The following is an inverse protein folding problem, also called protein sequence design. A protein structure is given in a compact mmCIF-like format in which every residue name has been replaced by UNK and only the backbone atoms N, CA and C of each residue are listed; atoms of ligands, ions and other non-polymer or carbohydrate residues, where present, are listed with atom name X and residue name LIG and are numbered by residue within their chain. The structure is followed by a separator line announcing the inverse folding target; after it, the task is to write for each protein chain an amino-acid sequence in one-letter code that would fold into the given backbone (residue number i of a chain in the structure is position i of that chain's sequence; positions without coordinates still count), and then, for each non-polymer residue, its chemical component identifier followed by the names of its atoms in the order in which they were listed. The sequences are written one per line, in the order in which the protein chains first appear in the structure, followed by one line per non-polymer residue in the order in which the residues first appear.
data_IF_244167875134
#
_entry.id   IF_244167875134
#
_cell.length_a   1.000
_cell.length_b   1.000
_cell.length_c   1.000
_cell.angle_alpha   90.00
_cell.angle_beta   90.00
_cell.angle_gamma   90.00
#
_symmetry.space_group_name_H-M   'P 1'
#
loop_
_entity.id
_entity.type
_entity.pdbx_description
1 polymer ?
#
# COMPACT_ATOMS: atom_id res chain seq x y z
N UNK A 1 -3.93 18.44 14.62
CA UNK A 1 -5.01 17.42 14.86
C UNK A 1 -5.71 17.17 13.51
N UNK A 2 -6.87 15.54 13.78
CA UNK A 2 -7.61 14.69 12.88
C UNK A 2 -6.71 14.81 11.13
N UNK A 3 -5.19 14.99 10.90
CA UNK A 3 -4.90 14.61 10.15
C UNK A 3 -3.77 13.52 10.31
N UNK A 4 -2.86 13.47 9.18
CA UNK A 4 -2.13 11.98 8.95
C UNK A 4 -1.23 11.38 10.30
N UNK A 5 -0.88 12.34 10.62
CA UNK A 5 -0.59 11.64 11.99
C UNK A 5 -0.98 12.10 13.26
N UNK A 6 -2.20 12.55 13.67
CA UNK A 6 -3.38 12.65 14.78
C UNK A 6 -2.76 11.48 15.62
N UNK A 7 -2.59 12.51 16.72
CA UNK A 7 -2.14 11.31 18.07
C UNK A 7 -4.03 10.69 18.76
N UNK A 8 -4.50 11.45 18.31
CA UNK A 8 -6.39 11.14 18.64
C UNK A 8 -6.82 10.04 17.98
N UNK A 9 -6.33 9.67 16.61
CA UNK A 9 -6.87 8.61 16.11
C UNK A 9 -5.42 7.44 15.83
N UNK A 10 -4.44 7.74 15.86
CA UNK A 10 -3.65 6.73 15.70
C UNK A 10 -2.46 6.33 16.45
N UNK A 11 -3.02 7.28 18.10
CA UNK A 11 -2.39 7.07 18.65
C UNK A 11 -1.04 7.70 19.65
N UNK A 12 -0.69 7.93 20.95
CA UNK A 12 0.34 8.57 21.48
C UNK A 12 1.25 8.32 20.32
N UNK A 13 2.42 9.32 20.20
CA UNK A 13 3.84 9.30 20.05
C UNK A 13 5.45 8.57 20.63
N UNK A 14 5.21 8.89 22.07
CA UNK A 14 5.79 8.05 23.03
C UNK A 14 4.82 7.48 24.16
N UNK A 15 5.50 6.21 24.56
CA UNK A 15 4.92 5.12 25.36
C UNK A 15 4.50 5.89 26.96
N UNK A 16 3.18 5.75 27.03
CA UNK A 16 2.47 6.47 28.07
C UNK A 16 2.65 7.70 28.57
N UNK A 17 2.64 8.51 26.80
CA UNK A 17 2.64 9.95 27.47
C UNK A 17 1.53 10.57 26.34
N UNK A 18 0.68 11.62 27.16
CA UNK A 18 -0.20 12.11 25.99
C UNK A 18 0.67 13.47 25.06
N UNK A 19 0.15 13.97 24.14
CA UNK A 19 0.87 15.23 23.02
C UNK A 19 1.16 16.48 23.97
N UNK A 20 -0.60 16.71 24.88
CA UNK A 20 -0.11 17.56 25.33
C UNK A 20 0.79 17.83 26.70
N UNK A 21 1.20 16.98 27.45
CA UNK A 21 2.48 16.53 28.65
C UNK A 21 1.67 15.93 29.46
N UNK A 22 0.21 16.45 29.46
CA UNK A 22 -0.76 16.38 30.93
C UNK A 22 -0.68 15.45 31.73
N UNK A 23 -0.40 14.19 30.39
CA UNK A 23 -0.32 12.58 31.30
C UNK A 23 0.66 12.24 31.26
N UNK A 24 1.60 11.71 31.56
CA UNK A 24 3.24 10.92 31.78
C UNK A 24 3.06 9.96 32.89
N UNK A 25 3.95 8.93 32.15
CA UNK A 25 4.09 7.55 32.85
C UNK A 25 3.01 6.58 33.22
N UNK A 26 3.18 4.94 33.53
CA UNK A 26 2.11 4.13 33.44
C UNK A 26 1.03 4.56 34.53
N UNK A 27 1.36 5.05 35.41
CA UNK A 27 0.10 5.14 36.72
C UNK A 27 -1.15 5.87 35.66
N UNK A 28 -0.70 6.45 34.83
CA UNK A 28 -2.06 7.28 33.86
C UNK A 28 -2.62 5.96 32.60
N UNK A 29 -1.93 4.97 32.67
CA UNK A 29 -2.51 3.76 31.51
C UNK A 29 -3.84 3.89 31.57
N UNK A 30 -4.66 4.12 30.39
CA UNK A 30 -5.58 3.45 29.62
C UNK A 30 -6.62 5.08 29.76
N UNK A 31 -5.72 6.17 30.49
CA UNK A 31 -6.76 6.98 30.67
C UNK A 31 -6.57 8.11 29.27
N UNK A 32 -7.87 8.73 28.60
CA UNK A 32 -7.58 9.24 28.23
C UNK A 32 -7.64 10.96 28.13
N UNK A 33 -7.16 11.75 27.47
CA UNK A 33 -6.62 12.84 28.00
C UNK A 33 -7.52 13.68 27.49
N UNK A 34 -7.96 14.97 28.36
CA UNK A 34 -9.67 15.50 28.05
C UNK A 34 -8.58 16.75 27.28
N UNK A 35 -7.45 16.84 27.40
CA UNK A 35 -6.93 18.53 26.33
C UNK A 35 -6.98 17.78 25.54
N UNK A 36 -5.67 16.79 24.92
CA UNK A 36 -5.64 16.54 23.57
C UNK A 36 -6.25 15.38 23.26
N UNK A 37 -7.07 14.61 23.74
CA UNK A 37 -8.19 13.16 23.28
C UNK A 37 -6.88 12.19 23.06
N UNK A 38 -5.75 12.22 23.27
CA UNK A 38 -4.64 10.86 23.53
C UNK A 38 -5.17 10.16 24.18
N UNK A 39 -4.90 8.86 24.00
CA UNK A 39 -5.09 7.68 25.19
C UNK A 39 -3.72 7.38 25.41
N UNK A 40 -3.73 7.54 26.64
CA UNK A 40 -2.09 6.95 27.37
C UNK A 40 -1.70 5.34 27.35
N UNK A 41 -1.60 4.88 26.31
CA UNK A 41 -0.74 3.77 26.00
C UNK A 41 0.42 3.53 25.08
N UNK A 42 0.51 2.25 25.12
CA UNK A 42 2.32 1.94 24.53
C UNK A 42 1.84 3.01 23.03
N UNK A 43 3.17 3.47 22.39
CA UNK A 43 3.14 4.12 20.70
C UNK A 43 2.84 3.08 19.70
N UNK A 44 2.98 1.24 20.47
CA UNK A 44 3.22 0.98 19.14
C UNK A 44 2.14 0.44 18.28
N UNK A 45 0.62 0.93 19.20
CA UNK A 45 -0.30 0.99 18.49
C UNK A 45 -0.06 2.06 17.06
N UNK A 46 0.43 2.66 16.93
CA UNK A 46 0.72 3.68 15.90
C UNK A 46 0.89 2.82 14.69
N UNK A 47 1.56 1.42 14.94
CA UNK A 47 1.88 0.61 13.63
C UNK A 47 0.20 -0.08 13.26
N UNK A 48 -0.57 -0.10 14.57
CA UNK A 48 -1.50 -0.77 13.94
C UNK A 48 -3.16 -0.41 14.14
N UNK A 49 -3.30 0.66 14.16
CA UNK A 49 -4.28 1.87 13.98
C UNK A 49 -4.29 2.04 12.47
N UNK A 50 -5.24 1.52 11.76
CA UNK A 50 -5.95 2.59 10.63
C UNK A 50 -7.05 3.48 10.91
N UNK A 51 -6.82 4.61 10.36
CA UNK A 51 -7.34 5.89 9.70
C UNK A 51 -8.41 5.39 8.83
N UNK A 52 -8.99 6.29 8.55
CA UNK A 52 -10.16 6.45 7.05
C UNK A 52 -10.36 7.72 6.64
N UNK A 53 -10.93 7.88 5.05
CA UNK A 53 -11.14 9.34 5.01
C UNK A 53 -12.38 8.93 3.81
N UNK A 54 -13.07 9.55 4.70
CA UNK A 54 -14.66 9.58 3.82
C UNK A 54 -14.64 9.98 2.84
N UNK A 55 -14.89 9.57 1.54
CA UNK A 55 -15.06 10.34 0.15
C UNK A 55 -16.18 11.25 -0.09
N UNK A 56 -16.11 12.22 -0.15
CA UNK A 56 -17.06 12.70 -0.87
C UNK A 56 -17.95 13.04 -2.24
N UNK A 57 -17.12 11.63 -3.02
CA UNK A 57 -18.09 10.72 -4.20
C UNK A 57 -17.24 9.70 -3.98
N UNK A 58 -18.17 8.96 -3.99
CA UNK A 58 -17.73 7.62 -4.24
C UNK A 58 -16.26 7.05 -5.54
N UNK A 59 -15.53 6.47 -5.59
CA UNK A 59 -14.39 6.42 -6.55
C UNK A 59 -14.05 4.50 -6.44
N UNK A 60 -13.83 4.38 -7.58
CA UNK A 60 -13.51 2.67 -7.95
C UNK A 60 -12.34 2.64 -7.62
N UNK A 61 -11.93 1.30 -7.22
CA UNK A 61 -10.68 0.39 -7.18
C UNK A 61 -9.91 0.37 -8.64
N UNK A 62 -8.89 1.14 -8.83
CA UNK A 62 -8.28 0.64 -9.72
C UNK A 62 -7.89 -0.84 -9.82
N UNK A 63 -7.54 -1.40 -8.91
CA UNK A 63 -7.47 -3.28 -9.18
C UNK A 63 -8.13 -3.45 -9.51
N UNK A 64 -9.47 -3.41 -9.17
CA UNK A 64 -10.63 -3.61 -9.88
C UNK A 64 -11.11 -3.61 -11.17
N UNK A 65 -10.88 -2.28 -12.12
CA UNK A 65 -11.04 -1.07 -12.88
C UNK A 65 -9.95 -1.84 -14.06
N UNK A 66 -8.92 -1.78 -13.43
CA UNK A 66 -7.64 -1.78 -14.80
C UNK A 66 -6.99 -3.13 -14.23
N UNK A 67 -8.00 -4.27 -13.93
CA UNK A 67 -7.40 -5.80 -14.06
C UNK A 67 -7.23 -6.45 -15.51
N UNK A 68 -6.62 -7.42 -15.41
CA UNK A 68 -6.85 -7.68 -16.89
C UNK A 68 -7.71 -9.36 -16.67
N UNK A 69 -8.38 -9.85 -16.78
CA UNK A 69 -9.92 -8.76 -16.93
C UNK A 69 -10.17 -7.72 -16.07
N UNK A 70 -10.82 -7.27 -16.72
CA UNK A 70 -11.61 -6.22 -15.36
C UNK A 70 -12.40 -6.70 -15.14
N UNK A 71 -12.41 -6.35 -13.43
CA UNK A 71 -13.82 -7.11 -12.83
C UNK A 71 -15.27 -6.46 -12.93
N UNK A 72 -14.82 -5.08 -12.87
CA UNK A 72 -16.28 -4.08 -12.75
C UNK A 72 -17.15 -4.45 -13.95
N UNK A 73 -16.06 -4.32 -15.15
CA UNK A 73 -16.15 -4.18 -16.83
C UNK A 73 -17.08 -6.11 -16.84
N UNK A 74 -16.22 -6.82 -16.18
CA UNK A 74 -16.83 -8.37 -16.43
C UNK A 74 -18.34 -8.55 -15.82
N UNK A 75 -18.60 -7.72 -14.49
CA UNK A 75 -20.09 -8.39 -14.08
C UNK A 75 -20.92 -7.33 -14.81
N UNK A 76 -20.65 -6.36 -15.06
CA UNK A 76 -21.62 -5.31 -16.07
C UNK A 76 -21.79 -5.65 -17.21
N UNK A 77 -21.04 -6.57 -17.85
CA UNK A 77 -20.94 -7.10 -19.63
C UNK A 77 -20.63 -5.87 -20.54
N UNK A 78 -19.72 -4.26 -19.63
CA UNK A 78 -19.35 -3.65 -20.83
C UNK A 78 -17.87 -3.85 -21.36
N UNK A 79 -17.58 -3.28 -21.99
CA UNK A 79 -16.31 -2.96 -22.39
C UNK A 79 -15.20 -2.49 -21.46
N UNK A 80 -14.34 -2.26 -21.27
CA UNK A 80 -13.07 -1.66 -20.36
C UNK A 80 -13.23 0.08 -20.93
N UNK A 81 -13.08 -0.08 -21.92
CA UNK A 81 -13.29 1.54 -22.56
C UNK A 81 -14.24 1.96 -22.50
N UNK A 82 -15.75 1.12 -22.34
CA UNK A 82 -16.66 2.13 -21.91
C UNK A 82 -16.91 2.50 -20.77
N UNK A 83 -16.39 1.32 -19.89
CA UNK A 83 -16.47 1.63 -18.19
C UNK A 83 -15.54 2.87 -18.12
N UNK A 84 -14.36 2.95 -18.63
CA UNK A 84 -13.25 4.22 -18.09
C UNK A 84 -14.11 5.36 -18.49
N UNK A 85 -14.64 5.43 -19.57
CA UNK A 85 -15.85 6.77 -20.53
C UNK A 85 -16.31 7.37 -19.11
N UNK A 86 -17.33 6.32 -18.85
CA UNK A 86 -17.88 6.69 -17.47
C UNK A 86 -17.51 7.22 -15.87
N UNK A 87 -15.96 6.42 -15.77
CA UNK A 87 -15.96 6.81 -14.91
C UNK A 87 -14.72 7.69 -14.57
N UNK A 88 -14.77 8.55 -15.77
CA UNK A 88 -13.57 9.37 -15.72
C UNK A 88 -14.85 10.52 -16.47
N UNK A 89 -15.92 10.50 -16.46
CA UNK A 89 -16.69 11.81 -17.15
C UNK A 89 -16.45 12.12 -18.27
N UNK A 90 -16.32 10.82 -18.96
CA UNK A 90 -16.37 11.49 -20.63
C UNK A 90 -17.88 10.80 -21.19
N UNK A 91 -18.27 9.94 -20.85
CA UNK A 91 -19.99 9.66 -21.46
C UNK A 91 -20.61 9.09 -20.23
N UNK A 92 -21.75 8.88 -20.78
CA UNK A 92 -22.89 9.31 -19.42
C UNK A 92 -23.31 8.14 -19.82
N UNK A 93 -23.66 6.90 -19.03
CA UNK A 93 -24.78 5.79 -18.89
C UNK A 93 -26.17 5.48 -18.60
N UNK A 94 -26.80 4.79 -19.82
CA UNK A 94 -28.60 4.56 -19.28
C UNK A 94 -28.12 3.46 -17.76
N UNK A 95 -29.28 3.49 -17.15
CA UNK A 95 -28.97 3.29 -15.90
C UNK A 95 -30.62 2.48 -15.79
N UNK A 96 -31.42 3.65 -16.14
CA UNK A 96 -32.77 3.00 -16.82
C UNK A 96 -33.39 3.53 -18.29
N UNK A 97 -33.08 2.75 -18.99
CA UNK A 97 -34.07 3.34 -20.06
C UNK A 97 -35.44 4.03 -20.55
N UNK A 98 -36.04 3.55 -19.36
CA UNK A 98 -37.40 3.95 -19.16
C UNK A 98 -38.60 3.84 -21.04
N UNK A 99 -38.94 4.73 -21.26
CA UNK A 99 -39.26 4.94 -22.87
C UNK A 99 -38.50 5.03 -23.55
N UNK A 100 -37.51 4.88 -23.78
CA UNK A 100 -36.70 5.03 -24.67
C UNK A 100 -35.92 3.43 -25.59
N UNK A 101 -35.40 3.50 -26.85
CA UNK A 101 -35.29 2.50 -27.63
C UNK A 101 -33.62 1.76 -26.94
N UNK A 102 -33.00 2.72 -25.91
CA UNK A 102 -31.74 2.71 -25.76
C UNK A 102 -31.95 0.93 -24.74
N UNK A 103 -30.82 0.36 -24.48
CA UNK A 103 -30.31 -0.62 -24.06
C UNK A 103 -29.67 -0.70 -22.69
N UNK A 104 -30.31 -0.84 -21.87
CA UNK A 104 -28.88 -0.60 -20.16
C UNK A 104 -27.81 -0.71 -20.37
N UNK A 105 -26.84 -0.18 -19.61
CA UNK A 105 -25.31 0.11 -19.65
C UNK A 105 -24.92 0.19 -21.44
N UNK A 106 -26.06 1.10 -21.68
CA UNK A 106 -25.68 1.73 -22.97
C UNK A 106 -24.82 2.95 -22.76
N UNK A 107 -23.77 3.33 -23.87
CA UNK A 107 -23.63 4.92 -24.04
C UNK A 107 -23.96 5.76 -24.27
N UNK A 108 -24.15 7.34 -23.52
CA UNK A 108 -25.03 8.55 -24.49
C UNK A 108 -23.65 9.48 -24.40
N UNK A 109 -23.34 10.28 -25.33
CA UNK A 109 -22.56 11.03 -25.54
C UNK A 109 -22.62 12.53 -24.85
N UNK A 110 -21.78 13.62 -24.30
CA UNK A 110 -22.05 14.67 -23.57
C UNK A 110 -23.14 15.58 -24.70
N UNK A 111 -22.76 15.22 -25.65
CA UNK A 111 -23.80 16.29 -27.01
C UNK A 111 -24.65 15.59 -27.02
N UNK A 112 -25.34 14.95 -27.26
CA UNK A 112 -26.53 13.69 -26.77
C UNK A 112 -27.30 13.98 -25.88
N UNK A 113 -26.84 14.07 -24.83
CA UNK A 113 -27.17 14.20 -23.17
C UNK A 113 -28.76 15.28 -22.93
N UNK A 114 -28.88 16.04 -23.59
CA UNK A 114 -29.61 17.23 -23.84
C UNK A 114 -31.08 16.80 -24.26
N UNK A 115 -30.71 16.57 -25.50
CA UNK A 115 -31.64 15.86 -26.66
C UNK A 115 -32.07 14.46 -25.90
N UNK A 116 -31.56 13.82 -25.66
CA UNK A 116 -32.36 12.42 -25.40
C UNK A 116 -33.28 12.50 -24.22
N UNK A 117 -32.59 13.73 -22.75
CA UNK A 117 -33.78 13.86 -21.57
C UNK A 117 -35.13 14.91 -22.56
N UNK A 118 -34.83 15.63 -23.31
CA UNK A 118 -35.78 16.22 -23.89
C UNK A 118 -36.66 15.39 -24.68
N UNK A 119 -36.53 14.18 -25.29
CA UNK A 119 -37.19 12.98 -25.99
C UNK A 119 -38.02 12.28 -25.25
N UNK A 120 -37.30 12.07 -23.74
CA UNK A 120 -37.53 10.68 -23.06
C UNK A 120 -37.33 11.35 -21.62
N UNK A 121 -38.25 11.85 -21.21
CA UNK A 121 -38.44 12.16 -19.75
C UNK A 121 -37.98 11.27 -18.76
N UNK A 122 -37.97 10.08 -19.12
CA UNK A 122 -38.21 8.93 -18.05
C UNK A 122 -36.99 8.27 -17.76
N UNK A 123 -36.36 8.55 -18.97
CA UNK A 123 -35.03 7.78 -19.28
C UNK A 123 -33.74 8.11 -17.84
N UNK A 124 -33.04 7.68 -17.28
CA UNK A 124 -32.11 7.94 -16.38
C UNK A 124 -30.74 7.59 -16.78
N UNK A 125 -30.11 8.90 -16.91
CA UNK A 125 -28.66 9.09 -17.38
C UNK A 125 -27.83 9.35 -16.04
N UNK A 126 -26.32 8.63 -16.18
CA UNK A 126 -25.59 8.76 -14.78
C UNK A 126 -24.21 8.39 -15.72
N UNK A 127 -23.51 9.30 -14.30
CA UNK A 127 -21.77 9.39 -14.81
C UNK A 127 -21.06 9.13 -13.66
N UNK A 128 -20.06 8.03 -14.04
CA UNK A 128 -18.58 8.38 -12.62
C UNK A 128 -19.41 7.17 -11.88
N UNK A 129 -18.22 6.87 -10.32
CA UNK A 129 -18.53 5.77 -9.44
C UNK A 129 -19.80 5.78 -8.88
N UNK A 130 -20.55 6.57 -8.72
CA UNK A 130 -21.62 6.85 -8.08
C UNK A 130 -22.77 5.68 -8.80
N UNK A 131 -22.76 6.53 -10.43
CA UNK A 131 -24.06 5.22 -10.79
C UNK A 131 -23.06 4.10 -11.01
N UNK A 132 -21.91 3.63 -11.37
CA UNK A 132 -21.47 2.61 -11.42
C UNK A 132 -21.91 1.38 -9.98
N UNK A 133 -21.47 2.28 -8.85
CA UNK A 133 -22.15 2.00 -7.70
C UNK A 133 -23.45 1.56 -7.70
N UNK A 134 -24.58 2.07 -8.06
CA UNK A 134 -26.07 1.87 -8.21
C UNK A 134 -26.04 0.53 -9.54
N UNK A 135 -25.59 0.69 -10.42
CA UNK A 135 -25.63 -0.39 -11.43
C UNK A 135 -25.44 -1.31 -10.65
N UNK A 136 -24.31 -1.93 -10.08
CA UNK A 136 -23.65 -2.99 -9.10
C UNK A 136 -24.35 -3.40 -7.77
N UNK A 137 -24.83 -2.58 -7.02
CA UNK A 137 -25.86 -2.75 -6.02
C UNK A 137 -27.54 -3.22 -6.70
N UNK A 138 -27.88 -2.84 -7.97
CA UNK A 138 -28.87 -3.40 -8.82
C UNK A 138 -28.90 -5.05 -8.86
N UNK A 139 -27.79 -5.42 -8.87
CA UNK A 139 -27.27 -6.90 -9.46
C UNK A 139 -27.44 -8.18 -7.83
N UNK A 140 -28.44 -8.76 -8.40
CA UNK A 140 -28.10 -9.76 -7.48
C UNK A 140 -27.46 -10.56 -7.63
N UNK A 141 -26.50 -11.21 -6.99
CA UNK A 141 -25.27 -11.95 -7.70
C UNK A 141 -25.80 -13.72 -7.55
N UNK A 142 -26.60 -13.91 -6.47
CA UNK A 142 -27.13 -15.34 -6.51
C UNK A 142 -28.06 -15.87 -7.59
N UNK A 143 -29.14 -15.16 -8.07
CA UNK A 143 -29.89 -15.21 -9.33
C UNK A 143 -28.85 -14.76 -10.63
N UNK A 144 -28.30 -14.34 -10.55
CA UNK A 144 -27.00 -14.23 -11.44
C UNK A 144 -26.29 -15.36 -11.46
N UNK A 145 -25.70 -15.93 -10.53
CA UNK A 145 -24.99 -17.06 -10.52
C UNK A 145 -25.72 -18.44 -10.94
N UNK A 146 -26.98 -18.64 -10.83
CA UNK A 146 -27.79 -19.24 -11.48
C UNK A 146 -28.27 -19.31 -12.98
N UNK A 147 -28.50 -17.87 -13.13
CA UNK A 147 -28.61 -17.72 -14.68
C UNK A 147 -27.43 -18.01 -15.60
N UNK A 148 -26.26 -17.87 -14.86
CA UNK A 148 -25.16 -17.93 -16.00
C UNK A 148 -25.23 -18.98 -16.07
N UNK A 149 -25.35 -19.93 -14.91
CA UNK A 149 -24.97 -21.76 -15.08
C UNK A 149 -25.73 -22.10 -16.09
N UNK A 150 -26.87 -21.55 -16.21
CA UNK A 150 -27.93 -22.36 -17.08
C UNK A 150 -27.49 -21.75 -18.56
N UNK A 151 -27.40 -20.70 -18.34
CA UNK A 151 -26.48 -20.07 -20.35
C UNK A 151 -25.44 -21.14 -20.81
N UNK A 152 -24.62 -21.20 -19.70
CA UNK A 152 -23.29 -22.07 -20.05
C UNK A 152 -23.92 -23.59 -20.53
N UNK A 153 -24.92 -23.98 -20.24
CA UNK A 153 -25.22 -25.07 -20.36
C UNK A 153 -25.98 -25.46 -21.90
N UNK A 154 -26.45 -24.06 -22.47
CA UNK A 154 -27.21 -24.13 -23.79
C UNK A 154 -26.35 -23.58 -24.93
N UNK A 155 -25.34 -22.86 -24.65
CA UNK A 155 -24.06 -22.02 -25.28
C UNK A 155 -23.50 -23.22 -26.19
N UNK A 156 -23.37 -23.01 -27.28
CA UNK A 156 -22.75 -23.72 -28.54
C UNK A 156 -21.70 -23.21 -28.91
N UNK A 157 -21.42 -21.76 -28.90
CA UNK A 157 -20.27 -20.90 -29.35
C UNK A 157 -18.93 -21.46 -28.16
N UNK A 158 -18.17 -21.80 -28.54
CA UNK A 158 -16.96 -21.90 -27.54
C UNK A 158 -16.59 -20.58 -27.34
N UNK A 159 -16.46 -19.42 -27.78
CA UNK A 159 -16.38 -18.31 -27.39
C UNK A 159 -16.88 -17.27 -26.41
N UNK A 160 -18.07 -17.70 -26.84
CA UNK A 160 -19.29 -17.21 -25.98
C UNK A 160 -19.12 -18.36 -24.89
N UNK A 161 -19.30 -19.15 -24.77
CA UNK A 161 -18.81 -19.94 -23.56
C UNK A 161 -17.93 -19.86 -22.83
N UNK A 162 -16.32 -19.30 -23.31
CA UNK A 162 -15.45 -18.77 -22.58
C UNK A 162 -15.56 -17.65 -21.86
N UNK A 163 -16.32 -16.76 -22.41
CA UNK A 163 -16.95 -15.38 -21.58
C UNK A 163 -17.43 -15.68 -20.54
N UNK A 164 -18.99 -16.43 -20.83
CA UNK A 164 -19.79 -16.96 -19.25
C UNK A 164 -18.73 -17.56 -18.36
N UNK A 165 -18.10 -18.80 -18.41
CA UNK A 165 -17.13 -18.98 -17.75
C UNK A 165 -16.50 -18.18 -16.94
N UNK A 166 -15.78 -17.16 -17.60
CA UNK A 166 -15.04 -16.00 -16.78
C UNK A 166 -15.69 -15.17 -15.72
N UNK A 167 -16.81 -15.20 -16.66
CA UNK A 167 -17.76 -13.98 -15.47
C UNK A 167 -18.70 -15.02 -13.95
N UNK A 168 -18.66 -16.32 -14.43
CA UNK A 168 -19.72 -16.86 -13.60
C UNK A 168 -18.25 -17.43 -12.40
N UNK A 169 -16.88 -17.91 -13.14
CA UNK A 169 -16.03 -18.14 -11.76
C UNK A 169 -16.23 -16.53 -11.02
N UNK A 170 -15.93 -15.20 -11.78
CA UNK A 170 -15.65 -14.04 -10.95
C UNK A 170 -17.01 -14.39 -9.81
N UNK A 171 -18.43 -14.42 -10.21
CA UNK A 171 -19.54 -14.48 -9.40
C UNK A 171 -19.65 -15.30 -8.59
N UNK A 172 -19.71 -16.60 -8.78
CA UNK A 172 -19.73 -17.37 -7.49
C UNK A 172 -18.59 -17.36 -6.74
N UNK A 173 -17.37 -16.70 -6.73
CA UNK A 173 -16.82 -16.53 -6.10
C UNK A 173 -16.72 -15.15 -4.87
N UNK A 174 -17.43 -14.68 -5.95
CA UNK A 174 -18.02 -13.45 -4.88
C UNK A 174 -19.04 -13.73 -3.85
N UNK A 175 -20.38 -14.72 -4.71
CA UNK A 175 -21.10 -15.21 -3.89
C UNK A 175 -20.51 -16.18 -2.60
N UNK A 176 -19.85 -17.02 -2.96
CA UNK A 176 -18.97 -17.94 -2.13
C UNK A 176 -17.99 -16.74 -0.60
N UNK A 177 -17.75 -15.84 -0.94
CA UNK A 177 -16.77 -15.16 0.39
C UNK A 177 -17.76 -14.41 0.60
N UNK A 178 -19.07 -14.00 0.28
CA UNK A 178 -20.62 -13.33 1.03
C UNK A 178 -20.01 -12.03 0.63
N UNK A 179 -19.23 -11.49 -0.60
CA UNK A 179 -18.63 -9.96 -0.43
C UNK A 179 -20.01 -9.58 -1.62
N UNK A 180 -20.43 -7.94 -1.27
CA UNK A 180 -20.73 -7.96 -2.83
C UNK A 180 -20.15 -6.71 -4.30
N UNK A 181 -21.06 -6.64 -4.61
CA UNK A 181 -20.12 -6.29 -6.36
C UNK A 181 -19.33 -5.03 -5.71
N UNK A 182 -20.28 -4.62 -5.19
CA UNK A 182 -20.82 -2.56 -4.90
C UNK A 182 -19.35 -2.63 -4.23
N UNK A 183 -18.79 -3.20 -3.26
CA UNK A 183 -17.87 -3.53 -2.95
C UNK A 183 -16.07 -3.24 -3.69
N UNK A 184 -16.71 -3.00 -4.71
CA UNK A 184 -15.17 -2.45 -5.92
C UNK A 184 -15.29 -1.08 -5.70
N UNK A 185 -16.15 -0.27 -5.37
CA UNK A 185 -16.44 0.82 -4.97
C UNK A 185 -15.96 1.46 -4.11
N UNK A 186 -14.86 2.72 -3.89
CA UNK A 186 -14.45 2.87 -2.08
C UNK A 186 -15.22 4.40 -1.83
N UNK A 187 -16.20 4.33 -0.49
CA UNK A 187 -16.44 5.36 -0.52
C UNK A 187 -15.64 5.47 0.59
N UNK A 188 -15.14 5.25 1.75
CA UNK A 188 -14.49 5.15 2.74
C UNK A 188 -12.73 4.88 2.43
N UNK A 189 -11.77 5.79 2.21
CA UNK A 189 -10.40 5.07 1.58
C UNK A 189 -9.79 5.01 3.17
N UNK A 190 -9.48 3.36 3.36
CA UNK A 190 -8.47 3.43 4.36
C UNK A 190 -6.69 4.01 4.40
N UNK A 191 -6.35 4.62 5.57
CA UNK A 191 -5.12 5.54 5.90
C UNK A 191 -4.61 4.34 6.82
N UNK A 192 -2.93 4.33 5.83
CA UNK A 192 -2.06 3.61 6.94
C UNK A 192 -2.09 4.13 8.22
N UNK A 193 -1.25 2.84 8.99
CA UNK A 193 -0.84 3.78 9.81
C UNK A 193 0.56 4.31 9.73
N UNK A 194 0.64 5.72 10.87
CA UNK A 194 1.68 6.54 10.66
C UNK A 194 3.42 5.80 10.42
N UNK A 195 3.59 4.66 11.21
CA UNK A 195 5.13 4.24 11.71
C UNK A 195 5.16 3.10 10.08
N UNK A 196 4.39 2.82 9.40
CA UNK A 196 4.52 1.93 7.79
C UNK A 196 4.24 3.17 7.27
N UNK A 197 4.39 4.65 6.94
CA UNK A 197 4.48 5.81 6.10
C UNK A 197 5.21 6.82 6.43
N UNK A 198 6.37 6.56 7.58
CA UNK A 198 6.98 7.78 8.52
C UNK A 198 7.76 8.85 8.28
N UNK A 199 7.67 9.88 8.67
CA UNK A 199 8.09 11.26 8.88
C UNK A 199 9.69 11.29 9.51
N UNK A 200 10.55 11.24 9.06
CA UNK A 200 11.72 11.14 9.84
C UNK A 200 12.39 12.68 9.75
N UNK A 201 12.58 13.09 10.86
CA UNK A 201 13.78 14.30 11.06
C UNK A 201 15.05 14.25 10.92
N UNK A 202 15.52 15.14 9.54
CA UNK A 202 16.92 14.61 9.41
C UNK A 202 17.60 16.09 9.91
N UNK A 203 18.61 15.67 9.84
CA UNK A 203 20.13 17.46 10.32
C UNK A 203 19.90 18.48 9.38
N UNK A 204 19.43 19.85 9.74
CA UNK A 204 19.40 20.64 9.30
C UNK A 204 17.41 21.08 9.36
N UNK A 205 16.93 20.60 10.33
CA UNK A 205 15.22 21.07 10.15
C UNK A 205 14.68 20.44 9.24
N UNK A 206 15.28 19.66 8.46
CA UNK A 206 14.78 18.74 6.97
C UNK A 206 14.12 17.90 7.55
N UNK A 207 12.95 17.23 7.02
CA UNK A 207 12.09 15.74 6.92
C UNK A 207 12.10 15.07 5.72
N UNK A 208 12.73 13.88 6.06
CA UNK A 208 12.26 12.65 5.59
C UNK A 208 10.82 12.18 5.38
N UNK A 209 10.30 12.36 4.46
CA UNK A 209 8.83 11.21 4.10
C UNK A 209 9.40 10.27 3.60
N UNK A 210 7.78 9.22 3.67
CA UNK A 210 7.47 8.74 2.60
C UNK A 210 6.57 9.30 1.31
N UNK A 211 6.72 8.51 -0.20
CA UNK A 211 5.93 9.14 -0.67
C UNK A 211 4.46 9.03 -0.88
N UNK A 212 4.08 8.07 0.36
CA UNK A 212 2.81 7.62 0.18
C UNK A 212 2.08 9.00 0.98
N UNK A 213 2.83 9.91 1.93
CA UNK A 213 2.04 10.91 2.85
C UNK A 213 1.66 12.08 1.56
N UNK A 214 2.47 12.25 0.44
CA UNK A 214 2.00 13.01 -0.39
C UNK A 214 0.97 12.72 -1.43
N UNK A 215 1.08 11.20 -1.42
CA UNK A 215 -0.17 10.66 -2.24
C UNK A 215 -1.66 11.02 -1.57
N UNK A 216 -1.45 10.65 -0.41
CA UNK A 216 -2.56 10.64 0.98
C UNK A 216 -2.91 12.41 0.83
N UNK A 217 -2.33 13.33 0.88
CA UNK A 217 -2.06 14.69 1.10
C UNK A 217 -2.95 15.03 -0.55
N UNK A 218 -2.31 14.66 -1.40
CA UNK A 218 -3.36 15.02 -2.88
C UNK A 218 -4.65 14.47 -2.54
N UNK A 219 -4.95 13.54 -2.25
CA UNK A 219 -6.32 12.75 -2.00
C UNK A 219 -7.20 13.59 -1.12
N UNK A 220 -6.80 14.02 0.01
CA UNK A 220 -7.33 14.82 0.95
C UNK A 220 -7.45 16.07 0.66
N UNK A 221 -6.52 17.10 -0.52
CA UNK A 221 -7.17 18.00 -1.03
C UNK A 221 -7.89 18.25 -1.72
N UNK A 222 -7.94 17.29 -2.85
CA UNK A 222 -9.03 17.40 -3.40
C UNK A 222 -10.61 17.03 -2.95
N UNK A 223 -10.74 15.76 -1.94
CA UNK A 223 -11.55 15.27 -0.99
C UNK A 223 -11.96 16.93 -0.42
N UNK A 224 -10.99 17.74 -0.18
CA UNK A 224 -12.04 18.75 0.86
C UNK A 224 -12.48 20.10 -0.47
N UNK A 225 -11.81 20.21 -1.36
CA UNK A 225 -11.47 20.84 -2.45
C UNK A 225 -13.70 20.68 -2.97
N UNK A 226 -13.52 19.07 -3.64
CA UNK A 226 -14.80 18.72 -3.59
C UNK A 226 -16.17 19.15 -3.08
N UNK A 227 -15.69 18.77 -1.35
CA UNK A 227 -16.70 18.96 -0.82
C UNK A 227 -17.47 20.16 -0.73
N UNK A 228 -16.29 21.53 -1.06
CA UNK A 228 -16.54 22.85 -0.72
C UNK A 228 -17.12 23.22 -1.67
N UNK A 229 -16.65 22.48 -2.87
CA UNK A 229 -17.84 22.74 -4.23
C UNK A 229 -19.37 22.30 -4.20
N UNK A 230 -19.62 21.63 -3.90
CA UNK A 230 -20.93 20.46 -3.47
C UNK A 230 -21.48 21.73 -2.37
N UNK A 231 -20.65 22.06 -1.34
CA UNK A 231 -21.61 22.80 -0.38
C UNK A 231 -22.04 24.53 -1.15
N UNK A 232 -21.34 24.86 -1.59
CA UNK A 232 -21.11 26.13 -2.27
C UNK A 232 -22.37 25.98 -3.72
N UNK A 233 -22.90 25.06 -4.08
CA UNK A 233 -23.72 24.60 -5.15
C UNK A 233 -22.99 24.75 -6.35
N UNK A 234 -21.45 24.81 -6.47
CA UNK A 234 -20.72 25.00 -7.75
C UNK A 234 -20.96 24.52 -9.36
N UNK A 235 -21.04 25.32 -10.27
CA UNK A 235 -21.58 24.50 -11.86
C UNK A 235 -21.33 23.61 -12.59
N UNK A 236 -22.05 22.46 -12.39
CA UNK A 236 -21.57 20.77 -12.45
C UNK A 236 -21.03 20.48 -13.68
N UNK A 237 -20.04 21.16 -14.46
CA UNK A 237 -18.97 20.91 -15.07
C UNK A 237 -17.51 21.05 -14.12
N UNK A 238 -17.55 21.84 -13.10
CA UNK A 238 -16.21 22.12 -12.01
C UNK A 238 -16.15 21.06 -11.46
N UNK A 239 -17.67 20.80 -10.79
CA UNK A 239 -18.02 19.54 -9.77
C UNK A 239 -17.36 18.34 -10.37
N UNK A 240 -18.16 17.66 -12.03
CA UNK A 240 -17.04 16.76 -12.32
C UNK A 240 -15.78 16.60 -12.74
N UNK A 241 -14.95 17.89 -13.10
CA UNK A 241 -13.91 17.76 -13.39
C UNK A 241 -13.57 17.66 -11.98
N UNK A 242 -13.75 18.10 -10.90
CA UNK A 242 -13.02 17.88 -9.42
C UNK A 242 -12.95 16.33 -9.05
N UNK A 243 -14.31 15.82 -9.19
CA UNK A 243 -14.82 14.30 -9.10
C UNK A 243 -13.30 13.46 -9.96
N UNK A 244 -13.74 13.71 -11.24
CA UNK A 244 -12.67 12.94 -11.98
C UNK A 244 -11.13 13.28 -11.35
N UNK A 245 -10.83 14.26 -10.97
CA UNK A 245 -9.19 14.52 -10.57
C UNK A 245 -9.23 13.76 -8.76
N UNK A 246 -10.08 13.79 -8.05
CA UNK A 246 -10.63 12.49 -7.12
C UNK A 246 -10.06 10.96 -7.31
N UNK A 247 -10.86 10.62 -8.33
CA UNK A 247 -10.44 9.54 -8.85
C UNK A 247 -9.54 8.96 -8.90
N UNK A 248 -8.69 10.61 -9.70
CA UNK A 248 -7.53 9.83 -10.51
C UNK A 248 -6.38 9.83 -9.01
N UNK A 249 -6.85 10.87 -8.04
CA UNK A 249 -5.78 10.95 -6.90
C UNK A 249 -5.80 9.56 -5.96
N UNK A 250 -7.21 8.84 -6.19
CA UNK A 250 -6.99 7.53 -5.68
C UNK A 250 -6.79 6.59 -6.26
N UNK A 251 -6.61 6.45 -7.67
CA UNK A 251 -6.12 5.87 -8.53
C UNK A 251 -3.91 5.65 -8.59
N UNK A 252 -3.86 6.76 -8.21
CA UNK A 252 -2.04 6.90 -8.01
C UNK A 252 -2.01 6.71 -6.50
N UNK A 253 -2.83 6.81 -5.76
CA UNK A 253 -2.42 6.51 -4.36
C UNK A 253 -2.05 4.67 -4.16
N UNK A 254 -3.21 3.68 -5.17
CA UNK A 254 -3.40 2.62 -5.27
C UNK A 254 -1.88 1.88 -5.90
N UNK A 255 -1.82 2.30 -7.39
CA UNK A 255 -1.42 1.99 -8.41
C UNK A 255 -0.66 3.58 -9.01
N UNK A 256 -0.01 4.10 -9.04
CA UNK A 256 0.52 5.04 -9.62
C UNK A 256 1.68 4.72 -11.11
N UNK A 257 0.66 5.30 -12.32
CA UNK A 257 1.30 5.13 -13.31
C UNK A 257 0.70 4.01 -14.25
N UNK A 258 -0.79 3.17 -13.38
CA UNK A 258 -1.46 2.30 -14.20
C UNK A 258 -2.85 2.93 -15.20
N UNK A 259 -2.64 3.84 -15.13
CA UNK A 259 -3.63 4.80 -15.90
C UNK A 259 -2.85 5.94 -16.64
N UNK A 260 -2.29 6.19 -17.35
CA UNK A 260 -1.55 7.65 -18.03
C UNK A 260 -0.05 7.69 -17.63
N UNK A 261 0.09 8.87 -17.43
CA UNK A 261 1.68 9.54 -16.73
C UNK A 261 1.16 9.29 -15.57
N UNK A 262 2.57 8.92 -14.42
CA UNK A 262 2.54 8.57 -13.50
C UNK A 262 2.55 9.94 -13.03
N UNK A 263 2.15 10.07 -11.69
CA UNK A 263 2.26 11.72 -10.58
C UNK A 263 3.75 11.30 -9.98
N UNK A 264 3.90 12.23 -10.58
CA UNK A 264 5.70 12.72 -9.71
C UNK A 264 6.16 13.79 -8.12
N UNK A 265 6.73 13.53 -8.09
CA UNK A 265 7.25 14.44 -6.56
C UNK A 265 8.12 15.90 -7.00
N UNK A 266 8.45 16.59 -6.61
CA UNK A 266 9.18 17.84 -6.61
C UNK A 266 10.79 17.46 -7.95
N UNK A 267 11.45 16.27 -7.28
CA UNK A 267 12.33 15.84 -7.85
C UNK A 267 12.47 14.95 -9.66
N UNK A 268 10.57 15.54 -9.89
CA UNK A 268 10.33 14.93 -11.27
C UNK A 268 10.71 13.68 -11.33
N UNK A 269 10.75 12.75 -10.22
CA UNK A 269 10.50 11.51 -9.98
C UNK A 269 8.72 10.86 -9.70
N UNK A 270 8.78 9.67 -10.49
CA UNK A 270 7.49 9.12 -9.71
C UNK A 270 7.58 8.46 -8.71
N UNK A 271 6.21 9.08 -8.08
CA UNK A 271 5.70 8.51 -6.42
C UNK A 271 5.96 7.18 -6.20
N UNK A 272 5.67 6.86 -5.57
CA UNK A 272 5.75 5.30 -5.28
C UNK A 272 4.64 4.91 -4.32
N UNK A 273 3.63 4.27 -5.25
CA UNK A 273 2.12 4.03 -4.82
C UNK A 273 2.49 2.54 -3.61
N UNK A 274 1.24 2.32 -3.30
CA UNK A 274 0.97 1.44 -2.46
C UNK A 274 1.02 -0.02 -3.43
N UNK A 275 1.12 -0.43 -4.33
CA UNK A 275 1.03 -1.50 -5.40
C UNK A 275 3.04 -1.64 -5.46
N UNK A 276 3.61 -0.48 -5.67
CA UNK A 276 4.87 -0.24 -5.70
C UNK A 276 5.69 -0.73 -4.43
N UNK A 277 5.15 -0.80 -3.23
CA UNK A 277 5.84 -1.23 -1.99
C UNK A 277 5.72 -2.64 -1.74
N UNK A 278 4.77 -3.17 -2.83
CA UNK A 278 4.92 -4.89 -3.10
C UNK A 278 5.66 -5.21 -3.67
N UNK A 279 5.56 -4.37 -5.12
CA UNK A 279 5.99 -5.02 -6.23
C UNK A 279 7.52 -4.75 -6.16
N UNK A 280 8.40 -5.70 -7.21
CA UNK A 280 9.34 -5.10 -7.64
C UNK A 280 10.77 -5.44 -7.04
N UNK A 281 12.28 -5.52 -6.91
CA UNK A 281 13.02 -5.30 -6.57
C UNK A 281 13.31 -5.35 -5.24
N UNK A 282 12.61 -4.02 -5.21
CA UNK A 282 12.40 -2.96 -3.93
C UNK A 282 11.37 -3.01 -2.99
N UNK A 283 10.18 -4.00 -3.51
CA UNK A 283 8.96 -4.43 -2.87
C UNK A 283 9.34 -5.07 -1.65
N UNK A 284 8.31 -5.25 -0.85
CA UNK A 284 7.89 -5.95 0.54
C UNK A 284 8.72 -7.45 0.40
N UNK A 285 7.73 -7.96 -0.52
CA UNK A 285 8.15 -9.59 -0.74
C UNK A 285 9.85 -9.39 -0.93
N UNK A 286 10.11 -9.12 -2.09
CA UNK A 286 11.51 -9.53 -2.79
C UNK A 286 12.76 -8.87 -1.70
N UNK A 287 12.57 -7.67 -1.21
CA UNK A 287 13.74 -6.91 -0.27
C UNK A 287 13.58 -7.45 1.39
N UNK A 288 11.80 -7.45 1.97
CA UNK A 288 12.11 -7.86 3.08
C UNK A 288 11.56 -9.19 3.54
N UNK A 289 10.70 -10.21 3.03
CA UNK A 289 10.31 -10.97 3.34
C UNK A 289 11.26 -12.43 2.57
N UNK A 290 11.22 -12.80 1.49
CA UNK A 290 11.67 -13.73 0.22
C UNK A 290 13.64 -14.05 0.98
N UNK A 291 13.89 -12.52 1.17
CA UNK A 291 15.28 -12.42 1.93
C UNK A 291 15.68 -10.98 2.82
N UNK A 292 16.31 -10.59 3.89
CA UNK A 292 16.85 -9.85 4.72
C UNK A 292 18.17 -9.50 4.80
N UNK A 293 18.64 -8.23 5.25
CA UNK A 293 19.70 -8.39 5.73
C UNK A 293 19.86 -8.78 6.93
N UNK A 294 20.85 -9.51 7.24
CA UNK A 294 21.24 -9.80 8.64
C UNK A 294 22.61 -9.37 9.32
N UNK A 295 22.94 -9.67 10.31
CA UNK A 295 23.69 -9.25 11.41
C UNK A 295 24.55 -9.98 11.16
N UNK A 296 25.80 -9.59 11.77
CA UNK A 296 27.14 -10.33 11.69
C UNK A 296 27.73 -10.89 9.97
N UNK A 297 27.21 -9.98 9.19
CA UNK A 297 27.63 -10.52 7.58
C UNK A 297 28.35 -9.25 7.28
N UNK A 298 29.59 -9.53 6.22
CA UNK A 298 30.58 -8.62 5.75
C UNK A 298 30.62 -8.69 4.40
N UNK A 299 30.78 -7.68 3.72
CA UNK A 299 30.79 -7.66 2.37
C UNK A 299 32.60 -6.80 2.24
N UNK A 300 33.40 -7.06 1.32
CA UNK A 300 35.46 -6.44 1.07
C UNK A 300 34.93 -7.60 -0.65
N UNK A 301 36.57 -6.96 -1.04
CA UNK A 301 36.92 -7.26 -2.60
C UNK A 301 37.57 -8.41 -1.94
N UNK A 302 37.66 -9.84 -2.87
CA UNK A 302 38.64 -10.83 -2.80
C UNK A 302 39.83 -10.88 -3.65
N UNK A 303 40.36 -11.13 -3.43
CA UNK A 303 42.36 -11.47 -4.04
C UNK A 303 42.27 -12.50 -3.83
N UNK A 304 43.32 -13.06 -4.36
CA UNK A 304 44.36 -14.55 -4.49
C UNK A 304 44.66 -14.72 -3.59
N UNK A 305 45.02 -16.04 -2.76
CA UNK A 305 45.29 -16.24 -1.68
C UNK A 305 46.54 -17.65 -1.74
N UNK A 306 47.86 -17.71 -2.53
CA UNK A 306 48.56 -19.12 -3.33
C UNK A 306 48.81 -19.61 -1.70
N UNK A 307 49.08 -18.84 -0.78
CA UNK A 307 49.39 -19.87 0.69
C UNK A 307 48.40 -20.31 1.46
N UNK A 308 46.95 -20.13 0.93
CA UNK A 308 45.66 -20.69 1.64
C UNK A 308 45.41 -21.74 0.99
N UNK A 309 44.59 -23.07 1.93
CA UNK A 309 44.47 -24.45 1.51
C UNK A 309 42.73 -24.01 0.99
N UNK A 310 42.47 -24.93 0.37
CA UNK A 310 41.35 -24.44 0.02
C UNK A 310 40.06 -24.59 0.71
N UNK A 311 40.09 -25.40 1.88
CA UNK A 311 38.94 -24.38 2.51
C UNK A 311 38.99 -23.78 3.81
N UNK A 312 40.74 -22.86 3.43
CA UNK A 312 40.74 -21.67 3.88
C UNK A 312 40.31 -20.47 3.62
N UNK A 313 40.25 -19.22 4.27
CA UNK A 313 40.53 -17.90 3.28
C UNK A 313 40.64 -17.07 4.40
N UNK A 314 41.22 -15.70 3.74
CA UNK A 314 42.23 -15.01 4.95
C UNK A 314 41.18 -13.78 4.96
N UNK A 315 40.86 -13.46 6.35
CA UNK A 315 39.80 -12.45 6.82
C UNK A 315 40.65 -11.22 7.18
N UNK A 316 40.32 -9.70 6.80
CA UNK A 316 41.12 -8.61 7.29
C UNK A 316 40.41 -8.43 8.82
N UNK A 317 41.84 -8.44 9.51
CA UNK A 317 41.56 -8.23 11.35
C UNK A 317 40.30 -7.76 11.59
N UNK A 318 40.42 -6.49 11.03
CA UNK A 318 39.18 -5.63 11.71
C UNK A 318 37.87 -5.92 11.25
N UNK A 319 37.80 -6.38 10.57
CA UNK A 319 36.08 -7.35 9.47
C UNK A 319 36.12 -8.56 10.92
N UNK A 320 36.86 -9.20 10.93
CA UNK A 320 36.81 -10.30 11.91
C UNK A 320 36.31 -10.06 13.25
N UNK A 321 37.06 -8.95 13.40
CA UNK A 321 36.66 -8.20 14.93
C UNK A 321 35.49 -8.03 15.29
N UNK A 322 34.34 -7.18 13.98
CA UNK A 322 33.73 -6.84 14.06
C UNK A 322 32.46 -8.06 13.77
N UNK A 323 32.69 -8.96 13.03
CA UNK A 323 31.84 -10.12 13.02
C UNK A 323 31.46 -10.96 14.21
N UNK A 324 32.65 -11.04 15.19
CA UNK A 324 32.76 -12.24 16.27
C UNK A 324 32.68 -11.14 17.57
N UNK A 325 32.54 -10.06 17.63
CA UNK A 325 32.27 -9.07 18.62
C UNK A 325 31.43 -10.11 19.93
N UNK A 326 30.16 -10.91 19.95
CA UNK A 326 29.54 -11.72 20.44
C UNK A 326 30.77 -12.77 21.13
N UNK A 327 31.28 -13.31 20.80
CA UNK A 327 31.98 -14.13 21.07
C UNK A 327 33.02 -13.62 21.96
N UNK A 328 33.68 -12.75 21.45
CA UNK A 328 35.00 -11.94 22.21
C UNK A 328 34.27 -11.48 23.28
N UNK A 329 33.56 -10.87 23.46
CA UNK A 329 32.82 -10.13 24.42
C UNK A 329 32.24 -11.73 26.04
N UNK A 330 32.13 -12.36 24.95
CA UNK A 330 31.46 -13.94 26.10
C UNK A 330 33.08 -14.25 26.69
N UNK A 331 34.26 -14.36 25.95
CA UNK A 331 35.48 -14.78 26.13
C UNK A 331 36.07 -14.00 27.73
N UNK A 332 36.13 -12.42 27.01
CA UNK A 332 35.96 -11.53 27.90
C UNK A 332 35.87 -11.46 29.05
N UNK A 333 34.30 -12.06 29.12
CA UNK A 333 34.11 -12.15 30.67
C UNK A 333 34.05 -13.46 31.94
N UNK A 334 33.99 -14.47 30.30
CA UNK A 334 34.83 -16.13 31.46
C UNK A 334 36.39 -15.85 31.90
N UNK A 335 36.95 -15.21 31.09
CA UNK A 335 38.25 -15.14 31.33
C UNK A 335 38.79 -14.12 32.76
N UNK A 336 37.73 -13.54 32.92
CA UNK A 336 37.52 -12.56 34.52
C UNK A 336 37.97 -10.87 33.94
N UNK A 337 38.39 -10.67 32.76
CA UNK A 337 39.13 -9.30 32.37
C UNK A 337 38.34 -8.49 32.42
N UNK A 338 37.06 -8.50 32.07
CA UNK A 338 35.79 -7.48 32.39
C UNK A 338 34.95 -8.31 32.82
N UNK A 339 34.05 -7.42 33.65
CA UNK A 339 33.02 -7.88 34.66
C UNK A 339 31.74 -7.18 33.92
N UNK A 340 31.58 -6.24 32.77
CA UNK A 340 30.49 -5.61 32.09
C UNK A 340 30.94 -5.49 30.30
N UNK A 341 30.09 -5.70 29.91
CA UNK A 341 29.93 -5.38 28.32
C UNK A 341 30.22 -4.38 28.03
N UNK A 342 30.26 -3.26 28.95
CA UNK A 342 30.59 -1.95 28.78
C UNK A 342 31.79 -1.63 28.90
N UNK A 343 32.52 -2.46 29.56
CA UNK A 343 34.48 -2.28 29.74
C UNK A 343 35.06 -2.99 28.39
N UNK A 344 33.89 -4.27 28.42
CA UNK A 344 34.44 -4.90 27.16
C UNK A 344 34.06 -4.14 25.60
N UNK A 345 33.30 -3.45 25.29
CA UNK A 345 33.40 -2.63 24.65
C UNK A 345 34.40 -1.84 24.11
N UNK A 346 34.93 -0.85 25.47
CA UNK A 346 36.02 0.10 25.52
C UNK A 346 37.12 -0.94 25.37
N UNK A 347 37.17 -1.75 25.94
CA UNK A 347 38.61 -3.01 25.63
C UNK A 347 39.25 -2.92 23.92
N UNK A 348 37.68 -3.28 23.50
CA UNK A 348 37.79 -3.42 21.97
C UNK A 348 37.83 -2.25 21.08
N UNK A 349 37.92 -0.96 21.50
CA UNK A 349 37.24 0.50 20.85
C UNK A 349 39.20 0.64 20.96
N UNK A 350 39.66 0.56 22.59
CA UNK A 350 41.01 0.61 22.64
C UNK A 350 41.83 -0.24 22.25
N UNK A 351 41.56 -1.17 21.09
CA UNK A 351 42.57 -2.56 20.44
C UNK A 351 43.34 -2.98 21.51
N UNK A 352 42.92 -3.61 22.61
CA UNK A 352 44.22 -4.64 23.24
C UNK A 352 44.62 -5.38 22.82
N UNK A 353 45.60 -6.06 22.98
CA UNK A 353 46.83 -7.32 22.20
C UNK A 353 45.86 -8.30 23.24
N UNK A 354 44.85 -8.24 23.70
CA UNK A 354 44.11 -9.26 24.40
C UNK A 354 43.58 -9.95 24.05
N UNK A 355 42.30 -8.51 22.92
CA UNK A 355 41.49 -9.06 22.24
C UNK A 355 41.53 -9.34 20.72
N UNK A 356 43.00 -9.21 20.80
CA UNK A 356 43.48 -10.11 19.17
C UNK A 356 43.84 -11.80 19.39
N UNK A 357 44.59 -11.54 20.80
CA UNK A 357 44.97 -13.28 21.04
C UNK A 357 43.05 -14.25 21.32
N UNK A 358 42.49 -13.80 21.89
CA UNK A 358 40.66 -14.13 22.37
C UNK A 358 40.32 -14.27 20.54
N UNK A 359 40.23 -13.28 20.05
CA UNK A 359 39.86 -13.46 18.37
C UNK A 359 41.23 -14.29 17.83
N UNK A 360 42.09 -14.75 18.05
CA UNK A 360 42.58 -16.11 17.57
C UNK A 360 41.85 -17.43 17.45
N UNK A 361 41.46 -17.47 18.96
CA UNK A 361 40.64 -18.35 19.43
C UNK A 361 39.38 -18.57 19.03
N UNK A 362 38.68 -17.65 18.65
CA UNK A 362 37.60 -17.75 18.81
C UNK A 362 37.27 -18.01 17.25
N UNK A 363 37.93 -17.69 16.21
CA UNK A 363 38.06 -17.69 14.79
C UNK A 363 38.68 -19.42 14.61
N UNK A 364 39.08 -20.05 15.21
CA UNK A 364 39.46 -21.04 15.32
C UNK A 364 38.23 -22.40 15.55
N UNK A 365 37.17 -21.64 15.98
CA UNK A 365 36.31 -22.37 16.74
C UNK A 365 34.88 -22.20 16.17
N UNK A 366 34.55 -20.94 15.60
CA UNK A 366 33.65 -20.63 14.65
C UNK A 366 34.14 -20.66 12.99
N UNK A 367 33.80 -21.33 12.63
CA UNK A 367 33.21 -21.34 10.84
C UNK A 367 33.22 -20.66 10.30
N UNK A 368 33.21 -19.92 9.23
CA UNK A 368 32.48 -18.68 8.62
C UNK A 368 31.83 -19.28 7.41
N UNK A 369 30.78 -18.49 6.69
CA UNK A 369 30.27 -18.93 4.97
C UNK A 369 30.62 -18.26 4.43
N UNK A 370 31.13 -18.24 3.69
CA UNK A 370 31.55 -17.17 2.74
C UNK A 370 30.10 -17.54 1.06
N UNK A 371 30.44 -16.68 0.47
CA UNK A 371 29.63 -16.75 -0.94
C UNK A 371 29.99 -15.18 -1.74
N UNK A 372 30.75 -15.82 -2.66
CA UNK A 372 30.35 -15.19 -3.81
C UNK A 372 29.26 -14.44 -4.65
N UNK A 373 29.24 -13.98 -5.78
CA UNK A 373 28.09 -13.26 -6.18
C UNK A 373 28.89 -13.45 -7.98
N UNK A 374 28.28 -14.12 -8.73
CA UNK A 374 26.32 -14.50 -8.63
C UNK A 374 26.51 -15.83 -8.08
N UNK A 375 25.61 -16.58 -6.95
CA UNK A 375 25.35 -17.72 -6.09
C UNK A 375 24.89 -18.48 -7.22
N UNK A 376 25.15 -19.26 -7.82
CA UNK A 376 24.91 -20.46 -8.61
C UNK A 376 24.05 -21.70 -8.03
N UNK A 377 25.09 -22.34 -6.62
CA UNK A 377 24.90 -23.23 -6.19
C UNK A 377 25.87 -23.03 -5.01
N UNK A 378 25.47 -24.45 -4.07
CA UNK A 378 26.43 -24.40 -3.26
C UNK A 378 27.81 -25.35 -3.41
N UNK A 379 28.79 -25.13 -2.85
CA UNK A 379 30.09 -25.57 -3.27
C UNK A 379 30.59 -26.81 -2.24
#
# INVERSE_FOLDING_TARGET
RDGLFCGKIFGPVHDYECICGKYKRMKHRGITCEKCGVEVIESKVRRERMGNIKLASPVSHVWFLKGVPSRIATILEMTLRDLERVLYFDAYIVVDPGSSELEKNSLVEEEDYREMLDKFPDLVLGMGAETVKELLLEIDLPSLNEHLRKEMREVTSETRRKRIHKRLNLVSALVDSGNTASSMIIENLPVLPPELRPLVPLEGGRFATSDLNDLYRRVIHRNNRLKRLIELRAPGIIVKNEKRMLQESVDALFDNGRRGRPMVGSNKRPLKSLSDMLKGKQGRFRQNLLGKRVDYSGRTVIVVGPDLKLHQCGLPKKMALELFKPFIFHRLIDYQEVHTIKNAKRKLEENDPRVWAILEEVVKEHPILLNRAPTLHLS
#
